data_IF_740576321760
#
_entry.id   IF_740576321760
#
_cell.length_a   1.000
_cell.length_b   1.000
_cell.length_c   1.000
_cell.angle_alpha   90.00
_cell.angle_beta   90.00
_cell.angle_gamma   90.00
#
_symmetry.space_group_name_H-M   'P 1'
#
loop_
_entity.id
_entity.type
_entity.pdbx_description
1 polymer ?
#
# COMPACT_ATOMS: atom_id res chain seq x y z
N UNK A 1 22.34 16.70 2.36
CA UNK A 1 21.34 17.18 1.18
C UNK A 1 20.46 17.97 0.86
N UNK A 2 19.19 17.55 2.02
CA UNK A 2 18.23 18.42 2.64
C UNK A 2 18.32 18.90 3.95
N UNK A 3 17.99 20.12 4.32
CA UNK A 3 17.55 20.77 5.40
C UNK A 3 16.21 20.59 5.73
N UNK A 4 16.05 20.60 6.94
CA UNK A 4 14.29 20.49 7.73
C UNK A 4 13.97 22.65 6.98
N UNK A 5 14.82 23.28 7.42
CA UNK A 5 14.24 24.50 7.54
C UNK A 5 14.58 25.08 5.97
N UNK A 6 14.48 24.71 4.40
CA UNK A 6 14.21 24.58 3.02
C UNK A 6 13.34 23.58 2.90
N UNK A 7 12.25 22.73 3.61
CA UNK A 7 10.97 21.96 3.45
C UNK A 7 9.58 23.18 3.55
N UNK A 8 9.25 23.11 2.13
CA UNK A 8 7.84 24.06 2.19
C UNK A 8 6.89 23.09 2.93
N UNK A 9 6.02 24.04 3.84
CA UNK A 9 5.25 23.60 4.19
C UNK A 9 3.92 23.14 3.63
N UNK A 10 2.89 22.41 3.24
CA UNK A 10 1.80 22.38 2.54
C UNK A 10 0.62 23.66 2.87
N UNK A 11 -0.20 23.59 1.50
CA UNK A 11 -0.84 25.33 2.10
C UNK A 11 -1.97 24.71 3.19
N UNK A 12 -2.55 23.24 2.83
CA UNK A 12 -3.45 23.10 4.08
C UNK A 12 -2.32 22.60 5.42
N UNK A 13 -1.51 22.56 5.77
CA UNK A 13 -0.62 22.50 6.59
C UNK A 13 -1.66 22.95 8.17
N UNK A 14 -2.07 24.16 8.02
CA UNK A 14 -2.96 24.48 9.48
C UNK A 14 -4.83 23.85 9.64
N UNK A 15 -5.35 23.17 8.55
CA UNK A 15 -6.38 22.97 9.09
C UNK A 15 -7.02 21.95 9.08
N UNK A 16 -6.16 21.44 10.39
CA UNK A 16 -6.68 20.11 10.81
C UNK A 16 -7.88 20.14 11.70
N UNK A 17 -8.26 21.40 12.56
CA UNK A 17 -9.30 21.87 12.94
C UNK A 17 -10.82 21.22 11.96
N UNK A 18 -10.32 21.46 10.87
CA UNK A 18 -11.78 21.27 10.08
C UNK A 18 -11.78 19.61 9.77
N UNK A 19 -11.11 19.10 10.24
CA UNK A 19 -11.22 17.33 9.72
C UNK A 19 -11.98 17.03 11.22
N UNK A 20 -11.57 17.76 12.50
CA UNK A 20 -12.23 17.05 13.74
C UNK A 20 -13.26 16.42 14.20
N UNK A 21 -13.85 17.80 13.36
CA UNK A 21 -15.19 17.54 12.97
C UNK A 21 -15.86 16.77 11.72
N UNK A 22 -15.36 16.47 11.09
CA UNK A 22 -15.52 15.86 9.27
C UNK A 22 -16.11 14.57 10.25
N UNK A 23 -17.36 14.04 9.48
CA UNK A 23 -17.77 13.11 9.98
C UNK A 23 -16.87 11.56 10.17
N UNK A 24 -16.84 11.27 8.78
CA UNK A 24 -15.62 10.16 8.21
C UNK A 24 -14.74 10.04 8.93
N UNK A 25 -13.70 11.40 8.63
CA UNK A 25 -12.19 11.42 9.47
C UNK A 25 -11.98 11.60 11.02
N UNK A 26 -12.89 12.53 11.18
CA UNK A 26 -12.87 13.28 13.07
C UNK A 26 -12.97 11.97 13.99
N UNK A 27 -13.38 11.08 13.52
CA UNK A 27 -12.92 9.54 14.15
C UNK A 27 -12.18 8.82 13.86
N UNK A 28 -11.33 8.96 13.09
CA UNK A 28 -10.02 8.35 13.09
C UNK A 28 -9.15 9.29 13.82
N UNK A 29 -9.56 10.57 13.51
CA UNK A 29 -8.40 11.37 14.35
C UNK A 29 -8.40 12.19 15.77
N UNK A 30 -9.86 11.56 16.38
CA UNK A 30 -10.06 11.38 17.57
C UNK A 30 -9.40 10.03 18.35
N UNK A 31 -9.68 9.04 17.38
CA UNK A 31 -8.96 7.96 18.16
C UNK A 31 -8.12 6.70 17.00
N UNK A 32 -7.11 7.30 16.94
CA UNK A 32 -6.54 6.73 15.68
C UNK A 32 -6.32 5.68 15.44
N UNK A 33 -6.42 4.59 14.67
CA UNK A 33 -6.36 3.31 14.80
C UNK A 33 -4.60 2.87 14.69
N UNK A 34 -4.58 1.86 15.33
CA UNK A 34 -2.63 1.30 15.82
C UNK A 34 -2.01 2.75 16.33
N UNK A 35 -2.42 3.19 17.44
CA UNK A 35 -1.69 4.51 18.30
C UNK A 35 -0.71 5.29 17.47
N UNK A 36 -1.45 5.75 16.36
CA UNK A 36 -1.02 7.08 15.12
C UNK A 36 0.03 6.30 14.57
N UNK A 37 0.22 5.29 14.36
CA UNK A 37 0.80 4.24 12.99
C UNK A 37 0.47 4.75 11.77
N UNK A 38 -0.43 5.38 11.68
CA UNK A 38 -1.65 5.52 10.08
C UNK A 38 -1.46 7.01 9.89
N UNK A 39 -2.15 7.75 10.92
CA UNK A 39 -2.43 9.01 11.03
C UNK A 39 -2.16 9.56 12.72
N UNK A 40 -1.13 10.89 12.24
CA UNK A 40 -0.46 11.47 13.55
C UNK A 40 -0.02 13.06 12.93
N UNK A 41 -1.38 13.91 13.76
CA UNK A 41 -1.10 15.33 14.01
C UNK A 41 0.44 15.36 14.31
N UNK A 42 1.94 16.15 13.69
CA UNK A 42 2.44 16.41 14.11
C UNK A 42 2.70 18.29 13.92
N UNK A 43 3.89 18.98 14.33
CA UNK A 43 4.42 20.24 14.39
C UNK A 43 5.39 20.34 13.15
N UNK A 44 4.95 22.25 12.94
CA UNK A 44 5.87 22.15 11.88
C UNK A 44 7.07 21.28 11.85
N UNK A 45 8.39 21.75 12.82
CA UNK A 45 9.34 20.80 13.06
C UNK A 45 9.75 19.49 13.09
N UNK A 46 8.36 19.00 13.19
CA UNK A 46 8.55 16.93 12.91
C UNK A 46 8.54 16.88 11.44
N UNK A 47 7.41 17.88 10.68
CA UNK A 47 6.96 17.58 9.17
C UNK A 47 7.79 17.90 8.63
N UNK A 48 8.56 18.75 9.00
CA UNK A 48 10.02 19.25 7.88
C UNK A 48 11.13 18.39 8.46
N UNK A 49 11.28 18.11 9.08
CA UNK A 49 12.29 16.78 9.80
C UNK A 49 12.08 15.53 8.88
N UNK A 50 10.91 15.55 9.00
CA UNK A 50 10.49 13.45 8.72
C UNK A 50 10.34 13.90 6.63
N UNK A 51 9.65 15.38 6.25
CA UNK A 51 9.99 15.06 5.08
C UNK A 51 11.69 15.53 4.37
N UNK A 52 12.64 16.12 5.20
CA UNK A 52 14.10 16.66 4.93
C UNK A 52 14.39 14.66 4.85
N UNK A 53 14.40 13.97 5.89
CA UNK A 53 15.02 12.65 5.72
C UNK A 53 14.16 11.75 4.74
N UNK A 54 12.83 11.45 4.66
CA UNK A 54 11.60 11.24 3.60
C UNK A 54 12.41 11.93 1.90
N UNK A 55 12.82 12.79 1.96
CA UNK A 55 13.63 13.21 0.40
C UNK A 55 15.39 12.68 0.34
N UNK A 56 15.86 12.05 1.67
CA UNK A 56 17.39 11.61 1.85
C UNK A 56 16.82 10.29 1.40
N UNK A 57 15.76 9.82 1.66
CA UNK A 57 15.52 8.10 1.55
C UNK A 57 15.11 8.06 -0.17
N UNK A 58 14.80 9.08 -0.47
CA UNK A 58 14.40 8.94 -2.06
C UNK A 58 15.19 9.22 -2.75
N UNK A 59 16.76 10.17 -2.67
CA UNK A 59 17.93 9.74 -3.57
C UNK A 59 18.32 9.00 -3.17
N UNK A 60 18.55 7.79 -2.22
CA UNK A 60 19.11 6.83 -1.87
C UNK A 60 18.52 6.23 -2.44
N UNK A 61 17.39 5.86 -2.74
CA UNK A 61 16.53 4.58 -3.79
C UNK A 61 16.84 5.28 -5.44
N UNK A 62 16.54 6.23 -5.58
CA UNK A 62 16.81 6.61 -6.99
C UNK A 62 18.45 6.42 -7.25
N UNK A 63 19.39 6.45 -6.50
CA UNK A 63 21.02 5.98 -6.77
C UNK A 63 20.58 4.38 -6.90
N UNK A 64 19.90 4.15 -6.17
CA UNK A 64 19.34 2.43 -6.46
C UNK A 64 19.32 2.06 -7.56
N UNK A 65 18.16 2.39 -7.90
CA UNK A 65 17.82 2.26 -9.38
C UNK A 65 18.58 2.59 -10.41
N UNK A 66 19.18 3.93 -10.12
CA UNK A 66 20.72 3.75 -11.11
C UNK A 66 21.30 2.77 -11.25
N UNK A 67 21.63 2.10 -10.07
CA UNK A 67 22.55 0.99 -10.11
C UNK A 67 22.02 -0.45 -11.08
N UNK A 68 20.97 -0.09 -10.75
CA UNK A 68 19.88 -1.24 -11.69
C UNK A 68 19.72 -1.35 -13.23
N UNK A 69 19.34 -0.02 -13.05
CA UNK A 69 19.46 0.53 -14.94
C UNK A 69 20.68 0.55 -15.19
N UNK A 70 21.98 0.73 -14.97
CA UNK A 70 22.99 0.74 -15.38
C UNK A 70 23.82 -1.11 -15.94
N UNK A 71 23.08 -1.58 -14.67
CA UNK A 71 22.84 -2.91 -14.74
C UNK A 71 22.85 -3.60 -15.90
N UNK A 72 21.60 -3.56 -16.10
CA UNK A 72 20.32 -3.89 -17.51
C UNK A 72 21.69 -3.31 -18.75
N UNK A 73 21.83 -1.88 -18.94
CA UNK A 73 22.30 -1.64 -20.13
C UNK A 73 24.28 -2.18 -20.12
N UNK A 74 24.53 -2.57 -19.10
CA UNK A 74 25.84 -3.32 -18.76
C UNK A 74 25.54 -4.70 -19.63
N UNK A 75 25.19 -5.54 -19.14
CA UNK A 75 24.34 -6.31 -19.93
C UNK A 75 23.93 -6.89 -21.24
N UNK A 76 23.89 -6.05 -21.42
CA UNK A 76 22.84 -5.70 -23.17
C UNK A 76 21.33 -6.45 -22.98
N UNK A 77 20.80 -5.78 -21.98
CA UNK A 77 19.06 -5.72 -21.79
C UNK A 77 18.33 -4.51 -21.76
N UNK A 78 18.51 -3.42 -21.98
CA UNK A 78 17.72 -2.23 -22.31
C UNK A 78 16.96 -2.17 -23.04
N UNK A 79 17.64 -2.69 -24.24
CA UNK A 79 16.75 -2.62 -25.82
C UNK A 79 15.09 -3.61 -25.53
N UNK A 80 15.26 -4.55 -24.45
CA UNK A 80 14.24 -5.87 -24.07
C UNK A 80 13.72 -5.68 -22.99
N UNK A 81 13.86 -4.92 -21.76
CA UNK A 81 13.21 -4.87 -20.71
C UNK A 81 12.42 -3.66 -21.06
N UNK A 82 11.00 -3.66 -20.42
CA UNK A 82 10.23 -2.94 -19.87
C UNK A 82 10.85 -2.56 -18.10
N UNK A 83 10.82 -0.95 -17.96
CA UNK A 83 10.99 -0.51 -17.17
C UNK A 83 9.67 0.38 -16.48
N UNK A 84 9.00 -0.07 -15.24
CA UNK A 84 8.17 0.71 -14.72
C UNK A 84 8.51 1.40 -12.94
N UNK A 85 8.14 2.40 -12.85
CA UNK A 85 9.00 2.84 -11.70
C UNK A 85 6.93 3.44 -11.19
N UNK A 86 6.87 2.83 -9.89
CA UNK A 86 5.64 3.53 -9.24
C UNK A 86 6.14 3.71 -7.69
N UNK A 87 4.81 3.61 -6.85
CA UNK A 87 4.64 3.66 -5.46
C UNK A 87 3.71 2.68 -5.30
N UNK A 88 3.09 2.27 -3.98
CA UNK A 88 1.40 1.44 -3.75
C UNK A 88 0.88 2.32 -2.94
N UNK A 89 1.84 3.48 -2.14
CA UNK A 89 0.80 4.45 -2.21
C UNK A 89 1.74 6.01 -1.79
N UNK A 90 1.03 7.30 -1.45
CA UNK A 90 1.99 8.18 -0.68
C UNK A 90 2.02 8.20 0.26
N UNK A 91 2.19 9.76 0.97
CA UNK A 91 2.75 9.95 2.38
C UNK A 91 1.48 11.30 2.47
N UNK A 92 0.94 11.48 3.64
CA UNK A 92 0.56 12.63 4.07
C UNK A 92 1.89 14.21 4.27
N UNK A 93 2.66 14.06 4.65
CA UNK A 93 4.09 14.77 4.27
C UNK A 93 3.81 15.88 5.56
N UNK A 94 2.67 16.32 5.92
CA UNK A 94 2.26 17.62 6.23
C UNK A 94 0.77 18.28 5.69
N UNK A 95 -0.22 17.25 4.84
CA UNK A 95 -0.99 17.66 4.38
C UNK A 95 -2.04 18.12 5.75
N UNK A 96 -2.58 18.87 5.75
CA UNK A 96 -3.28 19.28 7.17
C UNK A 96 -2.60 18.89 8.84
N UNK A 97 -2.00 18.85 8.51
CA UNK A 97 -0.76 18.85 9.69
C UNK A 97 -0.99 17.21 10.27
N UNK A 98 -0.84 16.47 9.10
CA UNK A 98 -0.50 15.38 9.12
C UNK A 98 0.41 14.54 8.67
N UNK A 99 1.01 13.34 9.49
CA UNK A 99 2.26 12.59 9.12
C UNK A 99 1.51 11.32 8.66
N UNK A 100 2.06 10.67 7.91
CA UNK A 100 1.90 8.98 7.20
C UNK A 100 0.82 8.90 6.69
N UNK A 101 0.09 7.79 6.65
CA UNK A 101 -1.50 7.73 5.69
C UNK A 101 -2.41 6.87 6.71
N UNK A 102 -3.65 7.82 6.18
CA UNK A 102 -4.76 7.82 6.62
C UNK A 102 -5.62 6.75 5.62
N UNK A 103 -7.37 6.45 5.92
CA UNK A 103 -8.34 7.06 5.40
C UNK A 103 -8.34 7.83 4.67
N UNK A 104 -7.89 8.83 4.57
CA UNK A 104 -8.32 10.09 3.90
C UNK A 104 -7.65 9.99 2.40
N UNK A 105 -8.76 10.35 1.71
CA UNK A 105 -8.58 10.89 0.25
C UNK A 105 -8.01 11.76 -0.60
N UNK A 106 -6.63 12.07 0.82
CA UNK A 106 -6.18 12.88 -0.03
C UNK A 106 -5.19 12.80 -0.90
N UNK A 107 -4.90 13.84 -1.90
CA UNK A 107 -3.86 13.55 -3.11
C UNK A 107 -2.14 13.54 -2.81
N UNK A 108 -1.74 13.79 -1.40
CA UNK A 108 -0.48 13.60 -0.87
C UNK A 108 -0.37 11.44 -0.68
N UNK A 109 -1.51 11.04 -0.52
CA UNK A 109 -1.62 9.62 -0.12
C UNK A 109 -2.00 8.94 -1.37
N UNK A 110 -3.20 9.79 -2.51
CA UNK A 110 -3.59 9.19 -3.25
C UNK A 110 -2.75 9.15 -4.94
N UNK A 111 -2.14 10.43 -5.17
CA UNK A 111 -1.20 10.88 -6.61
C UNK A 111 0.03 10.25 -6.56
N UNK A 112 0.18 9.00 -6.52
CA UNK A 112 1.66 8.36 -6.62
C UNK A 112 2.50 8.75 -7.72
N UNK A 113 3.76 8.58 -8.19
CA UNK A 113 4.44 9.18 -9.07
C UNK A 113 4.19 7.22 -9.97
N UNK A 114 4.08 7.69 -11.38
CA UNK A 114 4.05 6.54 -12.39
C UNK A 114 4.99 6.82 -13.70
N UNK A 115 6.07 5.91 -14.07
CA UNK A 115 6.79 6.27 -15.00
C UNK A 115 7.15 4.87 -15.48
N UNK A 116 6.73 5.13 -16.89
CA UNK A 116 7.16 3.65 -17.78
C UNK A 116 7.72 4.01 -19.00
N UNK A 117 8.62 2.64 -19.15
CA UNK A 117 9.40 3.02 -20.39
C UNK A 117 9.26 1.63 -20.99
N UNK A 118 8.64 1.68 -21.96
CA UNK A 118 8.94 0.42 -22.88
C UNK A 118 9.23 0.76 -24.49
N UNK A 119 10.76 -0.30 -24.57
CA UNK A 119 11.74 -0.25 -25.80
C UNK A 119 11.15 -0.07 -26.89
N UNK A 120 11.21 0.80 -27.87
CA UNK A 120 10.53 0.75 -29.17
C UNK A 120 8.84 1.28 -28.99
N UNK A 121 8.35 1.42 -27.60
CA UNK A 121 6.97 2.23 -27.81
C UNK A 121 7.09 3.68 -27.40
N UNK A 122 7.72 3.50 -26.31
CA UNK A 122 7.32 4.89 -25.34
C UNK A 122 8.24 6.30 -26.20
N UNK A 123 7.54 7.01 -25.94
CA UNK A 123 8.15 8.56 -26.78
C UNK A 123 8.06 9.16 -24.99
N UNK A 124 9.12 9.99 -25.02
CA UNK A 124 9.06 11.04 -23.96
C UNK A 124 7.73 12.26 -24.12
N UNK A 125 6.78 11.92 -23.17
CA UNK A 125 5.53 12.87 -23.28
C UNK A 125 5.04 12.66 -21.62
N UNK A 126 4.24 13.41 -21.05
CA UNK A 126 3.53 13.59 -19.94
C UNK A 126 2.35 13.47 -20.47
N UNK A 127 1.49 12.38 -19.41
CA UNK A 127 -0.32 12.40 -19.80
C UNK A 127 -0.83 12.94 -18.72
N UNK A 128 -1.97 13.75 -18.47
CA UNK A 128 -2.57 14.45 -17.36
C UNK A 128 -4.01 13.19 -17.48
N UNK A 129 -4.24 12.22 -18.23
CA UNK A 129 -4.91 11.22 -18.11
C UNK A 129 -5.00 10.61 -16.62
N UNK A 130 -6.18 10.15 -16.11
CA UNK A 130 -6.54 9.54 -14.83
C UNK A 130 -6.41 7.54 -14.81
N UNK A 131 -5.50 7.56 -13.95
CA UNK A 131 -4.76 6.03 -13.99
C UNK A 131 -5.18 5.54 -12.81
N UNK A 132 -5.31 4.02 -12.41
CA UNK A 132 -5.44 3.70 -10.75
C UNK A 132 -3.78 2.67 -11.19
N UNK A 133 -3.82 2.00 -10.23
CA UNK A 133 -2.71 0.78 -9.97
C UNK A 133 -3.17 -0.21 -10.34
N UNK A 134 -4.39 -0.76 -10.59
CA UNK A 134 -5.25 -1.43 -10.84
C UNK A 134 -5.21 -1.63 -12.64
N UNK A 135 -5.21 -0.52 -12.97
CA UNK A 135 -4.76 -0.84 -14.82
C UNK A 135 -3.49 -1.25 -15.26
N UNK A 136 -2.30 -1.37 -14.04
CA UNK A 136 -0.99 -1.77 -14.76
C UNK A 136 -0.97 -3.22 -14.81
N UNK A 137 -1.58 -3.89 -13.94
CA UNK A 137 -1.35 -5.79 -14.35
C UNK A 137 -2.16 -5.85 -15.78
N UNK A 138 -3.19 -5.22 -16.07
CA UNK A 138 -3.97 -5.39 -17.60
C UNK A 138 -3.10 -5.05 -18.80
N UNK A 139 -2.57 -3.56 -18.49
CA UNK A 139 -1.84 -2.94 -19.35
C UNK A 139 -0.57 -3.92 -19.38
N UNK A 140 0.12 -4.63 -18.59
CA UNK A 140 1.40 -5.29 -18.92
C UNK A 140 1.06 -6.44 -19.76
N UNK A 141 0.06 -7.10 -19.10
CA UNK A 141 -0.55 -8.25 -19.79
C UNK A 141 -0.40 -8.19 -21.39
N UNK A 142 -1.45 -7.16 -21.90
CA UNK A 142 -1.35 -6.60 -23.16
C UNK A 142 -0.02 -6.50 -23.97
N UNK A 143 0.91 -5.39 -23.29
CA UNK A 143 1.92 -5.29 -23.78
C UNK A 143 2.88 -6.91 -23.84
N UNK A 144 2.86 -7.51 -23.30
CA UNK A 144 3.33 -8.42 -23.43
C UNK A 144 2.76 -9.60 -24.42
N UNK A 145 1.61 -9.41 -25.19
CA UNK A 145 1.08 -9.93 -25.91
C UNK A 145 -0.02 -11.14 -25.90
N UNK A 146 -0.41 -11.42 -24.11
CA UNK A 146 -0.70 -12.08 -23.55
C UNK A 146 -2.42 -12.24 -23.68
N UNK A 147 -2.64 -13.50 -24.49
CA UNK A 147 -4.20 -13.30 -24.96
C UNK A 147 -5.06 -13.41 -23.96
N UNK A 148 -6.02 -12.12 -24.12
CA UNK A 148 -7.35 -12.09 -22.86
C UNK A 148 -7.78 -13.52 -22.40
N UNK A 149 -8.26 -14.47 -22.97
CA UNK A 149 -8.09 -16.01 -22.24
C UNK A 149 -7.27 -16.36 -21.27
N UNK A 150 -5.89 -16.01 -20.97
CA UNK A 150 -5.37 -16.39 -20.18
C UNK A 150 -5.14 -15.02 -19.23
N UNK A 151 -5.41 -13.81 -18.64
CA UNK A 151 -5.52 -12.95 -18.14
C UNK A 151 -6.52 -13.81 -16.77
N UNK A 152 -6.07 -12.85 -15.63
CA UNK A 152 -7.50 -13.60 -14.53
C UNK A 152 -8.66 -13.04 -14.61
N UNK A 153 -9.50 -13.93 -14.24
CA UNK A 153 -10.92 -13.53 -14.30
C UNK A 153 -10.74 -12.55 -13.29
N UNK A 154 -12.02 -11.58 -13.88
CA UNK A 154 -12.15 -10.56 -12.80
C UNK A 154 -11.62 -9.10 -12.48
N UNK A 155 -10.48 -9.21 -13.72
CA UNK A 155 -9.16 -7.67 -13.53
C UNK A 155 -10.56 -6.39 -13.45
N UNK A 156 -10.21 -6.06 -13.09
CA UNK A 156 -11.28 -4.31 -13.14
C UNK A 156 -10.33 -3.12 -13.68
N UNK A 157 -9.47 -3.39 -13.50
CA UNK A 157 -8.08 -2.35 -14.52
C UNK A 157 -8.67 -2.33 -15.92
N UNK A 158 -7.84 -0.97 -16.51
CA UNK A 158 -8.26 -0.46 -18.18
C UNK A 158 -6.95 -0.92 -18.66
N UNK A 159 -6.82 -1.09 -19.91
CA UNK A 159 -5.18 -1.65 -20.82
C UNK A 159 -5.12 0.39 -21.05
N UNK A 160 -4.30 1.38 -20.71
CA UNK A 160 -3.80 1.81 -20.28
C UNK A 160 -2.51 2.49 -21.32
N UNK A 161 -2.25 1.41 -21.73
CA UNK A 161 -1.14 1.56 -23.52
C UNK A 161 -1.49 2.60 -24.26
N UNK A 162 -2.43 2.53 -24.78
CA UNK A 162 -3.17 3.96 -25.65
C UNK A 162 -2.37 5.37 -25.25
N UNK A 163 -2.02 5.20 -23.78
CA UNK A 163 -1.23 6.72 -23.23
C UNK A 163 0.33 6.39 -23.71
N UNK A 164 1.21 5.67 -24.64
CA UNK A 164 2.51 5.33 -24.48
C UNK A 164 2.40 6.26 -26.27
N UNK A 165 1.57 6.25 -27.19
CA UNK A 165 1.34 6.82 -27.94
C UNK A 165 0.92 8.19 -28.31
N UNK A 166 -0.52 7.94 -27.68
CA UNK A 166 -1.31 9.46 -27.84
C UNK A 166 -1.34 9.97 -26.06
N UNK A 167 -0.44 10.36 -25.51
CA UNK A 167 -0.42 11.57 -23.86
C UNK A 167 -1.76 11.92 -23.31
N UNK A 168 -2.50 12.42 -24.51
CA UNK A 168 -3.62 12.94 -24.49
C UNK A 168 -4.69 12.56 -24.67
N UNK A 169 -5.17 11.22 -24.70
CA UNK A 169 -6.26 10.49 -24.46
C UNK A 169 -6.42 10.36 -23.12
N UNK A 170 -8.09 10.38 -23.17
CA UNK A 170 -8.75 10.35 -21.80
C UNK A 170 -8.97 8.75 -21.51
N UNK A 171 -8.76 8.39 -20.60
CA UNK A 171 -9.40 6.99 -20.32
C UNK A 171 -10.80 6.84 -19.33
N UNK A 172 -10.79 7.75 -18.18
CA UNK A 172 -11.81 8.06 -17.59
C UNK A 172 -11.60 9.30 -17.08
N UNK A 173 -13.66 9.38 -16.58
CA UNK A 173 -13.80 11.02 -15.75
C UNK A 173 -13.60 10.75 -14.83
N UNK A 174 -13.24 9.82 -13.98
CA UNK A 174 -12.89 9.54 -12.60
C UNK A 174 -12.44 8.36 -12.17
N UNK A 175 -11.31 8.39 -10.48
CA UNK A 175 -11.06 7.01 -10.55
C UNK A 175 -11.49 6.63 -8.56
N UNK A 176 -11.86 5.40 -9.05
CA UNK A 176 -12.78 4.64 -7.37
C UNK A 176 -11.30 4.61 -6.74
N UNK A 177 -10.94 5.04 -5.59
CA UNK A 177 -10.18 4.72 -4.74
C UNK A 177 -10.80 4.11 -3.28
N UNK A 178 -10.80 2.49 -2.74
CA UNK A 178 -11.49 2.04 -1.64
C UNK A 178 -10.65 2.43 -0.36
N UNK A 179 -11.06 1.87 0.71
CA UNK A 179 -10.53 1.98 1.73
C UNK A 179 -11.75 1.04 2.76
N UNK A 180 -11.71 -0.01 2.19
CA UNK A 180 -12.18 -1.05 3.36
C UNK A 180 -11.38 -1.13 4.98
N UNK A 181 -11.99 -0.89 6.14
CA UNK A 181 -11.72 -1.28 7.47
C UNK A 181 -12.68 -2.96 7.90
N UNK A 182 -13.25 -3.49 6.59
CA UNK A 182 -13.86 -4.82 6.27
C UNK A 182 -13.05 -6.14 6.34
N UNK A 183 -11.46 -5.92 6.82
CA UNK A 183 -10.86 -6.71 6.74
C UNK A 183 -11.27 -8.01 7.15
N UNK A 184 -12.38 -7.92 7.71
CA UNK A 184 -12.92 -9.10 8.24
C UNK A 184 -14.09 -10.46 7.40
N UNK A 185 -15.02 -9.46 6.38
CA UNK A 185 -15.19 -9.48 5.38
C UNK A 185 -14.70 -10.17 4.37
N UNK A 186 -13.54 -9.53 3.68
CA UNK A 186 -12.67 -9.80 2.89
C UNK A 186 -11.62 -11.01 3.31
N UNK A 187 -11.57 -11.29 4.80
CA UNK A 187 -10.82 -12.48 4.78
C UNK A 187 -11.75 -13.39 4.74
N UNK A 188 -13.55 -13.69 5.10
CA UNK A 188 -13.98 -14.63 4.69
C UNK A 188 -14.13 -14.90 3.73
N UNK A 189 -14.37 -14.23 3.00
CA UNK A 189 -14.27 -14.15 1.01
C UNK A 189 -13.28 -14.85 0.70
N UNK A 190 -11.68 -15.00 1.40
CA UNK A 190 -11.02 -14.68 0.03
C UNK A 190 -10.51 -16.16 1.05
N UNK A 191 -10.84 -17.07 2.10
CA UNK A 191 -9.91 -17.73 3.00
C UNK A 191 -11.32 -19.10 2.60
N UNK A 192 -12.75 -19.01 2.45
CA UNK A 192 -13.69 -19.46 2.06
C UNK A 192 -13.68 -20.24 0.78
N UNK A 193 -13.01 -19.86 -0.56
CA UNK A 193 -12.34 -19.34 -1.92
C UNK A 193 -11.35 -20.40 -1.83
N UNK A 194 -10.21 -19.92 -1.31
CA UNK A 194 -9.20 -20.90 -0.70
C UNK A 194 -9.62 -22.40 0.15
N UNK A 195 -10.48 -22.57 0.72
CA UNK A 195 -10.76 -23.84 1.16
C UNK A 195 -11.80 -24.37 -0.08
N UNK A 196 -12.28 -24.15 -1.16
CA UNK A 196 -12.41 -24.77 -2.14
C UNK A 196 -11.72 -25.65 -3.10
N UNK A 197 -10.60 -24.78 -2.96
CA UNK A 197 -9.46 -25.04 -3.64
C UNK A 197 -8.05 -25.78 -2.87
N UNK A 198 -8.17 -26.04 -1.97
CA UNK A 198 -6.57 -26.03 -0.99
C UNK A 198 -6.80 -26.82 0.53
N UNK A 199 -6.22 -28.08 0.80
CA UNK A 199 -6.38 -28.91 2.00
C UNK A 199 -6.04 -28.03 3.02
N UNK A 200 -4.83 -27.23 2.81
CA UNK A 200 -4.26 -26.77 3.88
C UNK A 200 -3.78 -24.56 3.56
N UNK A 201 -4.72 -24.41 3.91
CA UNK A 201 -4.48 -22.96 4.05
C UNK A 201 -4.24 -22.44 5.55
N UNK A 202 -3.02 -21.51 4.98
CA UNK A 202 -2.28 -20.36 6.10
C UNK A 202 -2.79 -18.90 5.63
N UNK A 203 -3.56 -18.40 6.89
CA UNK A 203 -3.81 -17.30 7.13
C UNK A 203 -2.93 -16.43 8.21
N UNK A 204 -2.33 -15.84 6.97
CA UNK A 204 -1.59 -14.60 8.06
C UNK A 204 -2.20 -13.23 8.28
N UNK A 205 -1.99 -13.16 9.30
CA UNK A 205 -2.58 -11.92 10.01
C UNK A 205 -1.28 -10.68 9.75
N UNK A 206 -0.62 -10.19 8.59
CA UNK A 206 -0.08 -9.27 8.45
C UNK A 206 -0.35 -7.46 9.18
N UNK A 207 0.33 -7.29 9.81
CA UNK A 207 0.85 -6.26 11.25
C UNK A 207 0.40 -6.52 12.07
N UNK A 208 0.30 -7.67 12.77
CA UNK A 208 -0.48 -8.50 13.78
C UNK A 208 0.17 -7.54 15.00
N UNK A 209 1.49 -7.65 14.98
CA UNK A 209 1.64 -6.52 16.42
C UNK A 209 1.74 -5.34 16.41
N UNK A 210 1.16 -4.64 15.13
CA UNK A 210 0.44 -3.09 15.43
C UNK A 210 -0.84 -3.26 15.95
N UNK A 211 -1.80 -4.46 15.35
CA UNK A 211 -3.21 -4.37 15.62
C UNK A 211 -3.30 -4.43 16.79
N UNK A 212 -4.91 -4.00 17.30
CA UNK A 212 -5.91 -4.18 18.53
C UNK A 212 -5.35 -5.84 18.79
N UNK A 213 -5.74 -5.68 19.65
CA UNK A 213 -5.59 -7.29 20.67
C UNK A 213 -7.17 -8.00 19.76
N UNK A 214 -8.14 -7.03 19.92
CA UNK A 214 -9.44 -8.25 20.41
C UNK A 214 -9.45 -8.13 18.98
N UNK A 215 -9.17 -7.26 18.19
CA UNK A 215 -9.33 -7.50 16.67
C UNK A 215 -8.74 -8.33 16.04
N UNK A 216 -7.46 -8.36 16.15
CA UNK A 216 -6.55 -9.21 15.53
C UNK A 216 -6.90 -11.02 16.16
N UNK A 217 -7.80 -11.09 17.40
CA UNK A 217 -8.25 -12.27 17.70
C UNK A 217 -9.32 -12.37 16.89
N UNK A 218 -10.34 -12.05 16.99
CA UNK A 218 -11.73 -11.51 15.60
C UNK A 218 -10.86 -11.77 14.18
N UNK A 219 -9.75 -11.25 13.99
CA UNK A 219 -9.26 -11.75 12.19
C UNK A 219 -8.98 -12.90 12.32
N UNK A 220 -7.77 -13.79 13.49
CA UNK A 220 -7.77 -15.10 13.29
C UNK A 220 -9.16 -15.96 12.99
N UNK A 221 -9.93 -15.82 14.11
CA UNK A 221 -11.60 -16.46 14.51
C UNK A 221 -11.82 -16.99 13.03
N UNK A 222 -11.81 -15.49 12.33
CA UNK A 222 -13.13 -15.37 11.36
C UNK A 222 -12.15 -16.50 10.30
N UNK A 223 -10.74 -16.12 9.95
CA UNK A 223 -10.21 -16.84 9.16
C UNK A 223 -10.65 -18.20 9.70
N UNK A 224 -10.30 -18.98 10.71
CA UNK A 224 -10.21 -20.20 11.34
C UNK A 224 -11.89 -20.62 10.64
N UNK A 225 -12.97 -19.96 10.81
CA UNK A 225 -14.53 -20.41 11.13
C UNK A 225 -14.11 -20.61 9.32
N UNK A 226 -13.33 -19.62 8.79
CA UNK A 226 -13.72 -19.50 7.02
C UNK A 226 -12.93 -21.00 6.31
N UNK A 227 -11.93 -21.55 7.10
CA UNK A 227 -11.16 -22.38 6.22
C UNK A 227 -9.71 -22.60 6.90
N UNK A 228 -9.17 -21.61 7.22
CA UNK A 228 -7.59 -21.80 7.50
C UNK A 228 -7.39 -22.91 8.63
N UNK A 229 -6.39 -23.65 7.99
CA UNK A 229 -6.18 -24.27 9.02
C UNK A 229 -4.89 -24.33 9.86
N UNK A 230 -4.51 -22.94 9.50
CA UNK A 230 -2.95 -22.52 10.15
C UNK A 230 -3.47 -20.95 10.13
N UNK A 231 -2.85 -20.57 11.53
CA UNK A 231 -2.32 -19.34 11.16
C UNK A 231 -0.92 -18.66 11.28
N UNK A 232 -0.66 -17.51 10.74
CA UNK A 232 0.53 -17.21 11.40
C UNK A 232 0.13 -15.32 11.70
N UNK A 233 0.90 -15.31 12.86
CA UNK A 233 0.65 -13.59 13.45
C UNK A 233 2.03 -13.27 13.21
N UNK A 234 2.42 -12.47 12.22
CA UNK A 234 4.01 -12.24 12.35
C UNK A 234 4.59 -10.89 12.90
N UNK A 235 5.67 -10.75 13.55
CA UNK A 235 6.36 -8.88 13.58
C UNK A 235 6.65 -8.63 12.17
N UNK A 236 5.70 -8.25 11.24
CA UNK A 236 5.83 -7.93 10.16
C UNK A 236 7.37 -6.65 9.88
N UNK A 237 7.72 -6.24 10.74
CA UNK A 237 8.60 -4.78 10.65
C UNK A 237 9.74 -5.05 11.82
N UNK A 238 9.63 -6.72 12.36
CA UNK A 238 10.57 -7.07 13.59
C UNK A 238 10.91 -5.72 14.91
N UNK A 239 9.95 -5.17 15.28
CA UNK A 239 10.11 -4.26 15.93
C UNK A 239 9.57 -4.55 17.76
N UNK A 240 8.73 -5.57 17.31
CA UNK A 240 8.20 -5.87 18.67
C UNK A 240 9.19 -6.48 19.97
N UNK A 241 8.77 -6.09 21.08
CA UNK A 241 9.70 -6.64 21.81
C UNK A 241 9.51 -8.39 22.61
N UNK A 242 10.17 -8.98 22.51
CA UNK A 242 10.18 -10.69 22.71
C UNK A 242 9.04 -10.99 23.82
N UNK A 243 9.12 -9.57 24.74
CA UNK A 243 7.83 -10.35 26.25
C UNK A 243 6.89 -9.69 25.94
N UNK A 244 6.42 -8.51 25.06
CA UNK A 244 4.91 -7.74 24.37
C UNK A 244 4.37 -9.04 23.32
N UNK A 245 5.67 -9.33 23.02
CA UNK A 245 5.03 -10.49 21.31
C UNK A 245 4.41 -11.83 22.50
N UNK A 246 5.03 -12.36 22.97
CA UNK A 246 4.51 -13.16 23.65
C UNK A 246 3.65 -13.45 24.86
N UNK A 247 3.20 -12.17 25.14
CA UNK A 247 1.64 -11.66 25.96
C UNK A 247 0.70 -12.00 24.53
N UNK A 248 0.86 -11.34 23.48
CA UNK A 248 -0.26 -10.97 22.46
C UNK A 248 -0.55 -12.84 21.74
N UNK A 249 0.66 -13.08 21.16
CA UNK A 249 0.50 -14.72 21.07
C UNK A 249 -0.02 -15.63 21.95
N UNK A 250 -0.17 -15.57 23.85
CA UNK A 250 -0.76 -15.72 24.53
C UNK A 250 -2.06 -16.00 24.32
N UNK A 251 -2.48 -14.52 24.04
CA UNK A 251 -3.77 -14.23 24.22
C UNK A 251 -4.52 -14.57 22.51
N UNK A 252 -3.97 -14.55 21.82
CA UNK A 252 -4.36 -15.41 20.87
C UNK A 252 -5.08 -16.66 21.21
N UNK A 253 -3.19 -17.12 21.37
CA UNK A 253 -3.70 -18.86 21.74
C UNK A 253 -4.81 -19.04 22.00
N UNK A 254 -4.76 -18.73 23.20
CA UNK A 254 -6.06 -18.75 24.45
C UNK A 254 -7.81 -18.40 24.01
N UNK A 255 -7.48 -17.64 22.71
CA UNK A 255 -9.12 -17.36 22.19
C UNK A 255 -9.31 -18.12 20.70
N UNK A 256 -8.38 -18.90 20.28
CA UNK A 256 -8.44 -19.86 19.12
C UNK A 256 -9.00 -21.33 19.67
N UNK A 257 -9.68 -22.06 18.51
CA UNK A 257 -9.82 -23.27 18.70
C UNK A 257 -8.61 -24.28 19.17
N UNK A 258 -8.63 -25.39 19.82
CA UNK A 258 -7.19 -26.25 20.23
C UNK A 258 -6.94 -27.19 18.61
N UNK A 259 -5.99 -27.09 18.68
CA UNK A 259 -5.46 -27.83 16.89
C UNK A 259 -5.14 -26.89 16.41
N UNK A 260 -5.85 -25.63 16.21
CA UNK A 260 -4.80 -24.68 15.21
C UNK A 260 -3.73 -24.67 15.27
N UNK A 261 -2.48 -24.44 14.27
CA UNK A 261 -1.18 -24.53 14.39
C UNK A 261 -0.71 -22.64 14.29
N UNK A 262 -0.28 -21.96 15.31
CA UNK A 262 -0.01 -20.88 15.06
C UNK A 262 1.47 -21.42 14.32
N UNK A 263 2.13 -20.49 13.33
CA UNK A 263 3.16 -19.73 13.16
C UNK A 263 3.06 -18.30 13.38
N UNK A 264 4.94 -18.45 14.01
CA UNK A 264 5.11 -16.60 14.68
C UNK A 264 6.45 -16.62 13.68
N UNK A 265 7.11 -15.49 13.09
CA UNK A 265 7.85 -15.05 12.83
C UNK A 265 8.21 -13.59 12.63
#
# INVERSE_FOLDING_TARGET
>A
MYKPEDIELPSSFQDIKNLYNHQYLGKHLKNPPFKKAFIRESTEEEVRKLTALTYAAISYVDSSIGEILASLEKQGYSENTMVIFTSDHGDLMGDHGLLFKGPCPFNGVLNIPLIWKVPGLTKPSVSNALVSTIDLPKTILNLLNIKERHHPPGMQGYDISILLDDPNKKIRDCVLIENDEEVIEEIQKHVSYAKEHYSTILFSAEDATRSDLDYLIKANLTAIESGATRINVPDTVGTISPKAYGYMINNVYKAIPKGIRIAVH
#
